data_IF_480978989665
#
_entry.id   IF_480978989665
#
_cell.length_a   1.000
_cell.length_b   1.000
_cell.length_c   1.000
_cell.angle_alpha   90.00
_cell.angle_beta   90.00
_cell.angle_gamma   90.00
#
_symmetry.space_group_name_H-M   'P 1'
#
loop_
_entity.id
_entity.type
_entity.pdbx_description
1 polymer ?
#
# COMPACT_ATOMS: atom_id res chain seq x y z
N UNK A 1 -13.97 -54.89 -12.27
CA UNK A 1 -12.75 -53.76 -12.43
C UNK A 1 -14.10 -52.32 -11.88
N UNK A 2 -14.16 -52.01 -10.61
CA UNK A 2 -14.42 -50.37 -11.06
C UNK A 2 -13.93 -49.71 -10.44
N UNK A 3 -13.48 -48.64 -11.61
CA UNK A 3 -12.85 -47.46 -11.82
C UNK A 3 -13.27 -46.53 -10.49
N UNK A 4 -12.71 -46.19 -9.28
CA UNK A 4 -12.93 -45.50 -8.59
C UNK A 4 -12.50 -44.16 -9.27
N UNK A 5 -13.40 -43.09 -9.40
CA UNK A 5 -13.21 -41.87 -9.53
C UNK A 5 -12.70 -41.25 -8.42
N UNK A 6 -11.49 -40.59 -8.37
CA UNK A 6 -10.58 -39.98 -6.92
C UNK A 6 -11.72 -38.81 -6.69
N UNK A 7 -12.29 -38.35 -5.72
CA UNK A 7 -13.07 -36.95 -5.08
C UNK A 7 -11.81 -36.03 -5.52
N UNK A 8 -12.76 -35.24 -6.28
CA UNK A 8 -11.94 -34.01 -6.43
C UNK A 8 -12.04 -33.20 -5.26
N UNK A 9 -10.80 -32.92 -4.40
CA UNK A 9 -10.83 -32.60 -3.13
C UNK A 9 -10.75 -30.66 -3.30
N UNK A 10 -11.70 -30.73 -2.69
CA UNK A 10 -12.40 -28.90 -2.85
C UNK A 10 -11.17 -28.82 -1.72
N UNK A 11 -10.50 -27.52 -2.53
CA UNK A 11 -9.21 -26.77 -2.16
C UNK A 11 -9.78 -25.83 -0.37
N UNK A 12 -8.77 -26.45 0.69
CA UNK A 12 -9.18 -25.85 1.70
C UNK A 12 -9.13 -24.06 2.15
N UNK A 13 -9.30 -23.61 2.94
CA UNK A 13 -9.52 -22.62 3.27
C UNK A 13 -7.89 -22.08 3.52
N UNK A 14 -6.91 -23.14 3.56
CA UNK A 14 -5.77 -22.74 3.68
C UNK A 14 -5.07 -23.05 2.15
N UNK A 15 -5.66 -23.80 1.35
CA UNK A 15 -4.77 -23.93 -0.02
C UNK A 15 -5.26 -22.92 -0.99
N UNK A 16 -5.15 -21.71 -0.04
CA UNK A 16 -5.79 -19.86 -1.01
C UNK A 16 -4.93 -18.97 -0.74
N UNK A 17 -4.82 -18.14 -2.09
CA UNK A 17 -4.31 -17.08 -1.42
C UNK A 17 -6.09 -15.99 -2.05
N UNK A 18 -6.18 -15.21 -0.89
CA UNK A 18 -7.24 -14.78 -1.13
C UNK A 18 -7.04 -13.46 -1.08
N UNK A 19 -7.73 -12.14 -1.58
CA UNK A 19 -7.90 -11.27 -1.48
C UNK A 19 -8.67 -10.91 -0.68
N UNK A 20 -8.54 -10.12 0.74
CA UNK A 20 -9.52 -10.05 1.58
C UNK A 20 -10.17 -8.20 1.47
N UNK A 21 -9.11 -7.77 0.53
CA UNK A 21 -9.12 -6.16 1.05
C UNK A 21 -8.79 -5.33 -0.85
N UNK A 22 -9.11 -4.67 -1.45
CA UNK A 22 -9.05 -4.13 -2.43
C UNK A 22 -9.14 -2.54 -2.19
N UNK A 23 -8.32 -1.94 -2.63
CA UNK A 23 -8.39 -0.35 -2.33
C UNK A 23 -7.59 0.50 -3.38
N UNK A 24 -8.20 1.78 -3.86
CA UNK A 24 -7.41 2.41 -4.78
C UNK A 24 -7.15 4.03 -3.58
N UNK A 25 -5.74 4.10 -3.26
CA UNK A 25 -5.31 5.12 -1.80
C UNK A 25 -4.72 6.17 -3.13
N UNK A 26 -5.43 7.56 -3.05
CA UNK A 26 -5.26 8.20 -4.00
C UNK A 26 -3.89 9.44 -2.90
N UNK A 27 -3.28 10.39 -4.18
CA UNK A 27 -2.51 11.30 -3.43
C UNK A 27 -1.24 11.00 -2.37
N UNK A 28 -1.10 12.06 -1.83
CA UNK A 28 -0.23 11.70 -0.90
C UNK A 28 -1.06 10.71 0.65
N UNK A 29 -0.15 9.52 0.93
CA UNK A 29 -0.80 7.95 1.55
C UNK A 29 0.72 7.54 2.34
N UNK A 30 0.24 6.86 2.91
CA UNK A 30 0.55 6.14 3.84
C UNK A 30 1.84 5.29 3.05
N UNK A 31 1.38 4.70 2.23
CA UNK A 31 2.42 3.44 1.35
C UNK A 31 3.65 4.87 0.62
N UNK A 32 2.72 5.94 -0.12
CA UNK A 32 3.91 6.80 -0.87
C UNK A 32 3.30 8.07 -0.91
N UNK A 33 4.52 8.69 -1.86
CA UNK A 33 3.82 10.32 -2.44
C UNK A 33 3.41 10.14 -3.67
N UNK A 34 2.43 9.03 -3.86
CA UNK A 34 1.99 8.61 -5.22
C UNK A 34 0.65 7.81 -4.61
N UNK A 35 -0.05 8.20 -5.84
CA UNK A 35 -1.24 6.70 -6.06
C UNK A 35 -0.85 5.52 -5.67
N UNK A 36 -1.56 4.43 -5.04
CA UNK A 36 -1.08 2.94 -4.98
C UNK A 36 -2.39 2.24 -5.04
N UNK A 37 -2.20 0.82 -5.90
CA UNK A 37 -3.62 0.23 -5.27
C UNK A 37 -3.11 -0.88 -3.77
N UNK A 38 -3.39 -0.55 -2.81
CA UNK A 38 -3.60 -1.74 -1.91
C UNK A 38 -4.26 -2.83 -1.55
N UNK A 39 -3.64 -3.86 -1.65
CA UNK A 39 -4.58 -5.24 -1.70
C UNK A 39 -4.10 -5.89 -0.12
N UNK A 40 -5.19 -6.49 0.20
CA UNK A 40 -4.65 -7.44 1.69
C UNK A 40 -5.09 -8.57 1.10
N UNK A 41 -3.99 -9.60 1.82
CA UNK A 41 -4.04 -10.64 1.67
C UNK A 41 -4.26 -11.81 2.90
N UNK A 42 -4.96 -13.03 2.27
CA UNK A 42 -4.90 -13.77 3.16
C UNK A 42 -3.61 -14.84 2.37
N UNK A 43 -2.74 -15.47 2.74
CA UNK A 43 -1.71 -16.57 1.64
C UNK A 43 -1.90 -17.95 2.51
N UNK A 44 -2.82 -17.80 3.24
CA UNK A 44 -2.94 -19.43 3.86
C UNK A 44 -1.35 -20.15 3.86
N UNK A 45 -1.27 -21.21 3.43
CA UNK A 45 0.01 -22.20 3.08
C UNK A 45 1.01 -21.88 2.45
N UNK A 46 0.97 -20.62 1.65
CA UNK A 46 1.77 -19.84 0.76
C UNK A 46 3.16 -19.04 1.71
N UNK A 47 2.67 -18.57 2.99
CA UNK A 47 3.60 -18.19 3.51
C UNK A 47 4.65 -18.79 4.14
N UNK A 48 4.09 -20.13 3.95
CA UNK A 48 5.45 -20.84 4.43
C UNK A 48 6.05 -22.14 3.64
N UNK A 49 5.75 -21.59 2.34
CA UNK A 49 6.44 -22.30 0.81
C UNK A 49 6.72 -21.02 0.04
N UNK A 50 8.51 -21.49 -0.07
CA UNK A 50 8.82 -20.17 -0.65
C UNK A 50 9.17 -20.67 -2.43
N UNK A 51 9.45 -20.04 -3.22
CA UNK A 51 9.15 -20.31 -4.56
C UNK A 51 10.29 -21.29 -5.00
N UNK A 52 11.17 -21.50 -4.41
CA UNK A 52 12.70 -22.24 -4.85
C UNK A 52 11.72 -24.04 -4.22
N UNK A 53 10.82 -24.27 -3.25
CA UNK A 53 10.36 -25.25 -2.75
C UNK A 53 9.48 -25.80 -3.77
N UNK A 54 8.96 -25.37 -4.86
CA UNK A 54 8.40 -25.82 -5.94
C UNK A 54 8.99 -25.92 -6.72
N UNK A 55 8.15 -27.16 -7.78
CA UNK A 55 8.84 -27.78 -8.40
C UNK A 55 8.42 -26.79 -10.00
N UNK A 56 9.84 -26.66 -10.22
CA UNK A 56 9.61 -25.73 -11.92
C UNK A 56 8.82 -24.16 -11.92
N UNK A 57 8.28 -24.05 -10.76
CA UNK A 57 7.50 -22.36 -10.49
C UNK A 57 8.51 -21.47 -11.41
N UNK A 58 9.47 -21.35 -10.55
CA UNK A 58 10.43 -19.85 -11.12
C UNK A 58 10.75 -19.82 -12.74
N UNK A 59 11.03 -21.48 -13.22
CA UNK A 59 11.50 -21.43 -14.40
C UNK A 59 9.41 -21.51 -15.51
N UNK A 60 8.47 -21.93 -14.96
CA UNK A 60 6.93 -21.76 -15.28
C UNK A 60 6.46 -20.22 -15.12
N UNK A 61 7.11 -19.44 -14.08
CA UNK A 61 6.73 -17.87 -14.34
C UNK A 61 7.54 -17.03 -15.31
N UNK A 62 8.62 -17.36 -15.37
CA UNK A 62 9.61 -16.28 -16.02
C UNK A 62 9.35 -16.60 -17.64
N UNK A 63 9.16 -18.36 -17.89
CA UNK A 63 8.69 -18.31 -19.49
C UNK A 63 7.62 -17.97 -20.22
N UNK A 64 6.39 -17.68 -18.58
CA UNK A 64 5.13 -17.09 -19.04
C UNK A 64 5.22 -15.40 -19.42
N UNK A 65 6.32 -15.09 -18.22
CA UNK A 65 6.06 -13.81 -17.88
C UNK A 65 7.88 -13.07 -18.85
N UNK A 66 8.50 -12.90 -19.08
CA UNK A 66 9.73 -12.64 -19.45
C UNK A 66 10.30 -11.09 -19.17
N UNK A 67 9.27 -10.20 -18.86
CA UNK A 67 9.39 -8.83 -18.62
C UNK A 67 10.07 -8.84 -16.97
N UNK A 68 9.95 -9.67 -16.25
CA UNK A 68 10.09 -10.04 -14.79
C UNK A 68 11.82 -10.18 -15.01
N UNK A 69 12.47 -10.64 -15.96
CA UNK A 69 13.87 -9.78 -15.72
C UNK A 69 14.48 -8.90 -15.69
N UNK A 70 13.40 -7.23 -15.93
CA UNK A 70 13.91 -6.55 -15.94
C UNK A 70 13.86 -5.64 -13.89
N UNK A 71 12.97 -6.91 -13.42
CA UNK A 71 12.71 -6.31 -12.21
C UNK A 71 14.03 -6.09 -11.41
N UNK A 72 14.22 -5.33 -10.34
CA UNK A 72 15.65 -5.65 -9.79
C UNK A 72 15.57 -6.01 -8.22
N UNK A 73 14.69 -5.78 -8.10
CA UNK A 73 13.79 -6.21 -6.16
C UNK A 73 15.31 -5.45 -4.89
N UNK A 74 15.79 -6.24 -4.01
CA UNK A 74 16.80 -5.62 -2.78
C UNK A 74 17.78 -5.69 -3.78
N UNK A 75 18.03 -6.58 -4.69
CA UNK A 75 19.64 -6.74 -5.66
C UNK A 75 20.01 -5.54 -5.97
N UNK A 76 19.09 -4.55 -6.49
CA UNK A 76 19.26 -3.22 -7.17
C UNK A 76 20.15 -3.32 -8.78
N UNK A 77 19.89 -4.43 -9.46
CA UNK A 77 20.07 -4.91 -10.32
C UNK A 77 19.19 -5.60 -11.69
N UNK A 78 19.50 -5.52 -13.11
CA UNK A 78 18.31 -6.39 -13.38
C UNK A 78 18.61 -7.47 -13.40
N UNK A 79 17.55 -8.24 -13.38
CA UNK A 79 17.13 -9.66 -12.98
C UNK A 79 17.17 -10.06 -11.90
N UNK A 80 17.15 -9.41 -10.91
CA UNK A 80 17.70 -9.21 -9.47
C UNK A 80 16.58 -9.81 -8.92
N UNK A 81 14.81 -9.90 -9.28
CA UNK A 81 13.96 -10.24 -8.75
C UNK A 81 14.02 -11.81 -9.03
N UNK A 82 14.35 -12.30 -10.50
CA UNK A 82 14.80 -13.93 -10.86
C UNK A 82 15.53 -14.85 -10.07
N UNK A 83 16.94 -13.82 -9.53
CA UNK A 83 17.70 -14.48 -9.04
C UNK A 83 16.80 -14.46 -7.47
N UNK A 84 16.05 -13.46 -7.04
CA UNK A 84 15.38 -14.17 -5.67
C UNK A 84 14.73 -15.25 -5.99
N UNK A 85 13.88 -15.06 -6.65
CA UNK A 85 12.67 -16.07 -7.27
C UNK A 85 13.58 -17.41 -6.99
N UNK A 86 14.96 -17.71 -7.88
CA UNK A 86 15.67 -18.93 -7.64
C UNK A 86 15.94 -19.53 -6.02
N UNK A 87 15.87 -18.50 -5.65
CA UNK A 87 17.02 -18.38 -3.75
C UNK A 87 15.52 -18.37 -2.84
N UNK A 88 14.55 -18.21 -3.52
CA UNK A 88 13.09 -18.80 -2.67
C UNK A 88 12.78 -17.55 -2.05
N UNK A 89 11.32 -17.03 -2.50
CA UNK A 89 10.27 -15.97 -1.90
C UNK A 89 9.13 -15.88 -1.91
N UNK A 90 8.27 -15.64 -1.11
CA UNK A 90 6.91 -15.89 -0.90
C UNK A 90 5.75 -15.13 -1.90
N UNK A 91 4.47 -15.47 -1.44
CA UNK A 91 3.76 -15.25 -1.94
C UNK A 91 3.11 -13.75 -2.72
N UNK A 92 2.94 -13.05 -1.11
CA UNK A 92 2.98 -11.58 -1.53
C UNK A 92 3.91 -10.75 -2.19
N UNK A 93 5.01 -11.21 -2.01
CA UNK A 93 6.51 -10.46 -2.87
C UNK A 93 6.40 -10.84 -4.43
N UNK A 94 5.91 -11.88 -4.56
CA UNK A 94 6.05 -12.12 -6.32
C UNK A 94 4.63 -11.64 -6.56
N UNK A 95 3.31 -11.59 -6.12
CA UNK A 95 2.76 -10.50 -6.53
C UNK A 95 2.72 -9.41 -6.62
N UNK A 96 3.49 -8.56 -5.43
CA UNK A 96 4.06 -7.24 -5.81
C UNK A 96 4.90 -7.07 -7.60
N UNK A 97 5.88 -8.03 -7.69
CA UNK A 97 6.32 -8.05 -8.73
C UNK A 97 6.06 -8.46 -10.10
N UNK A 98 4.97 -8.95 -10.23
CA UNK A 98 4.07 -9.64 -11.54
C UNK A 98 3.15 -8.45 -11.51
N UNK A 99 2.61 -7.91 -10.20
CA UNK A 99 1.63 -7.10 -10.67
C UNK A 99 2.36 -5.59 -11.29
N UNK A 100 3.47 -5.11 -10.61
CA UNK A 100 4.06 -4.04 -11.34
C UNK A 100 4.49 -4.47 -12.97
N UNK A 101 4.79 -5.73 -13.69
CA UNK A 101 5.33 -6.39 -14.63
C UNK A 101 3.98 -6.20 -15.20
N UNK A 102 2.73 -6.63 -14.89
CA UNK A 102 1.79 -6.56 -15.59
C UNK A 102 1.19 -4.98 -16.29
N UNK A 103 1.31 -4.04 -15.35
CA UNK A 103 1.27 -2.88 -15.71
C UNK A 103 1.96 -2.48 -16.47
N UNK A 104 3.33 -2.72 -16.35
CA UNK A 104 4.48 -2.28 -17.51
C UNK A 104 4.45 -2.55 -18.41
N UNK A 105 3.29 -3.93 -18.91
CA UNK A 105 3.38 -4.57 -20.16
C UNK A 105 1.78 -4.14 -20.62
N UNK A 106 1.11 -3.50 -20.00
CA UNK A 106 0.13 -2.71 -20.23
C UNK A 106 0.15 -0.97 -20.76
N UNK A 107 1.61 -0.90 -20.38
CA UNK A 107 1.80 0.70 -21.06
C UNK A 107 1.80 1.42 -20.06
N UNK A 108 1.57 1.42 -18.60
CA UNK A 108 2.23 2.04 -17.33
C UNK A 108 3.50 2.15 -16.66
N UNK A 109 4.45 3.05 -16.39
CA UNK A 109 5.47 3.39 -16.22
C UNK A 109 5.55 3.32 -14.80
N UNK A 110 5.60 2.04 -14.30
CA UNK A 110 5.74 1.66 -12.56
C UNK A 110 6.26 0.81 -11.96
N UNK A 111 7.05 1.03 -10.86
CA UNK A 111 8.36 0.88 -10.47
C UNK A 111 8.37 0.37 -8.98
N UNK A 112 7.45 1.10 -8.29
CA UNK A 112 7.04 1.33 -6.95
C UNK A 112 6.05 0.18 -6.79
N UNK A 113 6.23 -1.00 -5.26
CA UNK A 113 5.81 -1.99 -4.62
C UNK A 113 6.50 -1.78 -3.02
N UNK A 114 5.57 -2.64 -2.36
CA UNK A 114 5.79 -2.81 -0.99
C UNK A 114 5.09 -4.33 -0.73
N UNK A 115 5.38 -5.12 -0.59
CA UNK A 115 4.87 -6.25 0.19
C UNK A 115 5.04 -6.31 2.09
N UNK A 116 4.24 -6.50 2.52
CA UNK A 116 4.71 -6.39 4.03
C UNK A 116 3.83 -7.59 5.10
N UNK A 117 4.04 -7.91 6.09
CA UNK A 117 3.02 -8.93 6.85
C UNK A 117 2.35 -7.98 7.52
N UNK A 118 0.92 -8.36 8.01
CA UNK A 118 -0.17 -7.78 8.59
C UNK A 118 -0.09 -8.44 10.02
N UNK A 119 -0.93 -8.02 10.53
CA UNK A 119 -0.84 -8.74 12.42
C UNK A 119 -1.10 -9.72 12.81
N UNK A 120 -1.87 -10.96 11.95
CA UNK A 120 -1.65 -12.13 11.75
C UNK A 120 -0.85 -13.13 10.90
N UNK A 121 -0.36 -14.28 11.09
CA UNK A 121 0.74 -15.06 10.18
C UNK A 121 -0.48 -15.39 8.65
N UNK A 122 0.38 -15.52 8.04
CA UNK A 122 -0.77 -15.42 6.46
C UNK A 122 -1.19 -14.25 5.91
N UNK A 123 -1.48 -13.27 6.88
CA UNK A 123 -1.47 -11.80 6.65
C UNK A 123 -0.95 -10.76 6.25
N UNK A 124 -1.22 -10.33 4.70
CA UNK A 124 -0.48 -9.80 4.14
C UNK A 124 -1.10 -7.98 3.53
N UNK A 125 -0.28 -6.97 3.32
CA UNK A 125 -0.59 -6.07 2.93
C UNK A 125 0.52 -5.68 1.93
N UNK A 126 0.24 -5.33 0.50
CA UNK A 126 0.74 -5.38 -0.64
C UNK A 126 0.17 -3.80 -1.15
N UNK A 127 1.05 -3.03 -1.67
CA UNK A 127 0.74 -1.65 -2.07
C UNK A 127 1.92 -1.59 -3.72
N UNK A 128 0.99 -1.37 -4.68
CA UNK A 128 1.46 -1.73 -5.98
C UNK A 128 1.39 0.18 -6.69
N UNK A 129 2.01 0.77 -6.78
CA UNK A 129 2.00 2.33 -7.70
C UNK A 129 1.06 1.65 -8.73
N UNK A 130 -0.09 2.80 -9.19
CA UNK A 130 -0.08 2.76 -10.43
C UNK A 130 -0.60 4.19 -11.12
N UNK A 131 -0.66 4.15 -12.38
CA UNK A 131 -0.72 5.52 -13.31
C UNK A 131 -2.43 5.89 -13.33
N UNK A 132 -3.59 4.58 -13.05
CA UNK A 132 -4.50 4.28 -13.89
C UNK A 132 -5.39 3.27 -12.25
N UNK A 133 -6.35 3.85 -11.97
CA UNK A 133 -6.44 3.38 -10.67
C UNK A 133 -7.31 1.94 -11.02
N UNK A 134 -8.02 1.90 -12.22
CA UNK A 134 -8.64 0.67 -12.64
C UNK A 134 -7.27 0.05 -12.80
N UNK A 135 -6.35 0.03 -13.83
CA UNK A 135 -5.16 -0.91 -14.22
C UNK A 135 -4.75 -1.34 -13.37
N UNK A 136 -4.70 -0.60 -12.51
CA UNK A 136 -3.84 -0.84 -10.57
C UNK A 136 -4.58 -1.74 -10.20
N UNK A 137 -5.74 -1.45 -9.77
CA UNK A 137 -6.78 -3.24 -9.26
C UNK A 137 -6.66 -4.36 -10.26
N UNK A 138 -6.91 -4.46 -11.30
CA UNK A 138 -6.97 -5.63 -12.61
C UNK A 138 -5.67 -5.96 -12.60
N UNK A 139 -4.36 -5.22 -12.16
CA UNK A 139 -3.31 -5.80 -11.93
C UNK A 139 -3.04 -6.39 -10.57
N UNK A 140 -3.58 -6.48 -10.06
CA UNK A 140 -3.84 -6.73 -8.38
C UNK A 140 -4.33 -8.00 -8.39
N UNK A 141 -5.62 -7.77 -8.78
CA UNK A 141 -6.44 -9.15 -9.02
C UNK A 141 -5.51 -10.35 -10.42
N UNK A 142 -5.02 -9.83 -11.42
CA UNK A 142 -4.50 -10.85 -12.28
C UNK A 142 -2.98 -10.86 -11.64
N UNK A 143 -2.21 -10.37 -11.26
CA UNK A 143 -0.74 -11.00 -10.68
C UNK A 143 -1.45 -12.05 -9.40
N UNK A 144 -2.34 -11.74 -8.17
CA UNK A 144 -3.11 -12.76 -7.49
C UNK A 144 -3.23 -14.33 -8.13
N UNK A 145 -4.01 -14.09 -9.03
CA UNK A 145 -4.75 -15.01 -9.92
C UNK A 145 -3.55 -16.29 -10.12
N UNK A 146 -2.69 -15.35 -11.20
CA UNK A 146 -1.25 -16.03 -12.09
C UNK A 146 -0.49 -16.52 -10.78
N UNK A 147 0.06 -15.88 -9.74
CA UNK A 147 0.97 -16.32 -8.93
C UNK A 147 0.32 -17.66 -8.69
N UNK A 148 -1.13 -17.74 -8.21
CA UNK A 148 -1.62 -19.02 -7.92
C UNK A 148 -1.63 -19.85 -8.63
N UNK A 149 -2.21 -19.94 -9.89
CA UNK A 149 -1.67 -20.53 -10.25
C UNK A 149 -0.21 -20.90 -10.99
N UNK A 150 0.43 -20.57 -10.58
CA UNK A 150 1.87 -20.94 -10.99
C UNK A 150 2.04 -21.40 -9.60
N UNK A 151 1.40 -21.40 -8.70
CA UNK A 151 2.09 -22.62 -7.26
C UNK A 151 1.11 -23.61 -7.49
N UNK A 152 0.12 -23.25 -8.48
CA UNK A 152 -0.21 -25.11 -8.48
C UNK A 152 -0.12 -25.92 -10.02
N UNK A 153 1.27 -25.29 -10.66
CA UNK A 153 1.83 -25.94 -11.49
C UNK A 153 0.73 -25.61 -13.07
N UNK A 154 -0.08 -24.98 -13.09
CA UNK A 154 -1.44 -24.54 -14.04
C UNK A 154 -0.69 -24.15 -15.39
N UNK A 155 -1.31 -23.97 -15.97
CA UNK A 155 -0.96 -23.24 -17.45
C UNK A 155 -0.84 -21.41 -17.10
N UNK A 156 -0.52 -20.86 -17.38
CA UNK A 156 -0.56 -19.25 -17.14
C UNK A 156 -1.03 -18.81 -18.49
N UNK A 157 -1.56 -17.58 -18.40
CA UNK A 157 -2.22 -16.62 -19.66
C UNK A 157 -1.74 -15.13 -19.47
N UNK A 158 -0.80 -14.86 -18.76
CA UNK A 158 -0.35 -12.97 -19.07
C UNK A 158 -0.90 -11.93 -20.39
N UNK A 159 -0.78 -12.74 -21.15
CA UNK A 159 -1.54 -12.15 -22.20
C UNK A 159 -2.94 -11.38 -22.08
N UNK A 160 -4.08 -12.27 -21.74
CA UNK A 160 -4.87 -12.29 -21.33
C UNK A 160 -5.08 -11.40 -19.98
N UNK A 161 -4.45 -11.55 -19.04
CA UNK A 161 -3.83 -10.79 -17.62
C UNK A 161 -3.68 -9.30 -18.43
N UNK A 162 -2.94 -8.83 -19.18
CA UNK A 162 -2.29 -7.58 -19.84
C UNK A 162 -3.32 -6.82 -20.41
N UNK A 163 -4.26 -7.98 -21.45
CA UNK A 163 -5.64 -7.81 -22.05
C UNK A 163 -6.73 -6.60 -21.48
N UNK A 164 -7.10 -7.53 -19.86
CA UNK A 164 -7.73 -7.06 -18.94
C UNK A 164 -7.13 -5.73 -18.37
N UNK A 165 -5.80 -5.49 -18.08
CA UNK A 165 -5.57 -4.25 -17.68
C UNK A 165 -5.49 -3.14 -19.30
N UNK A 166 -5.33 -3.47 -20.12
CA UNK A 166 -5.62 -2.41 -21.00
C UNK A 166 -7.05 -2.07 -21.08
N UNK A 167 -7.80 -3.22 -21.21
CA UNK A 167 -9.47 -2.59 -21.15
C UNK A 167 -9.70 -1.40 -19.90
N UNK A 168 -9.10 -2.02 -18.22
CA UNK A 168 -9.45 -0.85 -17.78
C UNK A 168 -9.15 0.48 -18.12
N UNK A 169 -8.10 0.72 -18.95
CA UNK A 169 -7.34 2.32 -19.20
C UNK A 169 -8.44 3.23 -19.64
N UNK A 170 -9.57 2.65 -20.64
CA UNK A 170 -10.69 3.77 -20.63
C UNK A 170 -11.62 4.32 -19.49
N UNK A 171 -11.56 3.04 -18.47
CA UNK A 171 -12.21 3.67 -17.43
C UNK A 171 -11.69 5.31 -17.04
N UNK A 172 -12.21 6.15 -16.44
CA UNK A 172 -12.23 7.01 -15.47
C UNK A 172 -11.58 7.00 -14.18
N UNK A 173 -10.49 7.63 -14.33
CA UNK A 173 -9.80 7.47 -12.73
C UNK A 173 -10.44 8.21 -11.72
N UNK A 174 -9.57 8.12 -10.18
CA UNK A 174 -10.40 8.64 -9.51
C UNK A 174 -10.20 9.73 -8.98
N UNK A 175 -10.40 10.79 -9.23
CA UNK A 175 -9.73 12.30 -9.08
C UNK A 175 -9.08 12.40 -8.17
N UNK A 176 -7.63 12.68 -8.11
CA UNK A 176 -6.63 13.37 -7.66
C UNK A 176 -7.24 14.35 -6.77
N UNK A 177 -7.04 14.34 -5.27
CA UNK A 177 -7.34 14.99 -4.41
C UNK A 177 -6.72 16.62 -5.07
N UNK A 178 -7.72 17.61 -5.20
CA UNK A 178 -7.09 19.15 -5.65
C UNK A 178 -7.21 20.35 -4.38
N UNK A 179 -8.21 19.98 -3.69
CA UNK A 179 -8.27 20.82 -2.49
C UNK A 179 -7.32 21.39 -1.66
N UNK A 180 -7.07 22.81 -1.72
CA UNK A 180 -6.47 23.31 -0.61
C UNK A 180 -7.04 23.91 0.23
N UNK A 181 -6.57 23.65 1.76
CA UNK A 181 -7.23 23.48 2.86
C UNK A 181 -6.29 24.57 3.81
N UNK A 182 -7.41 25.08 4.43
CA UNK A 182 -6.55 26.07 5.71
C UNK A 182 -5.68 24.87 6.82
N UNK A 183 -6.56 24.26 7.43
CA UNK A 183 -6.12 23.72 8.45
C UNK A 183 -6.97 22.07 8.15
N UNK A 184 -5.36 21.33 8.63
CA UNK A 184 -5.93 19.58 8.35
C UNK A 184 -5.68 19.06 9.75
N UNK A 185 -6.48 18.18 10.56
CA UNK A 185 -6.13 17.72 11.72
C UNK A 185 -6.24 16.48 11.96
N UNK A 186 -5.30 15.64 12.25
CA UNK A 186 -4.96 14.08 12.44
C UNK A 186 -5.45 14.02 13.66
N UNK A 187 -6.32 12.63 14.09
CA UNK A 187 -6.98 12.80 15.11
C UNK A 187 -7.65 11.22 15.12
N UNK A 188 -7.77 10.58 15.85
CA UNK A 188 -7.94 9.27 15.74
C UNK A 188 -9.75 9.47 16.34
N UNK A 189 -10.43 10.16 16.92
CA UNK A 189 -12.12 10.12 17.37
C UNK A 189 -12.04 11.42 18.46
N UNK A 190 -10.97 12.81 18.19
CA UNK A 190 -11.68 14.20 19.19
C UNK A 190 -13.07 14.68 18.52
N UNK A 191 -13.79 14.89 19.75
CA UNK A 191 -15.10 15.52 18.92
C UNK A 191 -14.62 17.00 19.11
N UNK A 192 -13.36 17.72 19.18
CA UNK A 192 -13.09 19.09 19.34
C UNK A 192 -13.43 19.50 18.22
N UNK A 193 -14.14 21.15 18.22
CA UNK A 193 -14.47 22.03 16.68
C UNK A 193 -13.54 22.48 16.04
N UNK A 194 -12.85 21.85 15.31
CA UNK A 194 -11.90 22.48 14.60
C UNK A 194 -12.64 22.52 13.17
N UNK A 195 -12.35 24.20 12.49
CA UNK A 195 -12.79 24.67 11.30
C UNK A 195 -11.92 23.81 10.60
N UNK A 196 -11.82 23.05 10.32
CA UNK A 196 -11.02 22.54 9.17
C UNK A 196 -11.16 21.00 8.88
N UNK A 197 -10.50 19.88 7.81
CA UNK A 197 -10.22 18.54 7.48
C UNK A 197 -9.88 17.57 8.33
N UNK A 198 -10.99 16.63 8.64
CA UNK A 198 -10.00 15.98 9.58
C UNK A 198 -9.75 14.40 9.35
N UNK A 199 -8.71 14.22 9.22
CA UNK A 199 -7.75 13.00 9.16
C UNK A 199 -7.88 12.15 9.69
N UNK A 200 -8.31 11.06 9.62
CA UNK A 200 -8.31 9.91 10.84
C UNK A 200 -6.94 8.67 10.28
N UNK A 201 -6.16 8.18 11.13
CA UNK A 201 -5.22 7.07 10.81
C UNK A 201 -5.61 6.03 9.85
N UNK A 202 -6.95 5.89 10.09
CA UNK A 202 -7.36 4.64 9.15
C UNK A 202 -7.22 4.94 7.68
N UNK A 203 -7.74 6.01 7.68
CA UNK A 203 -7.96 7.13 6.47
C UNK A 203 -6.66 7.23 5.83
N UNK A 204 -5.77 8.05 6.07
CA UNK A 204 -4.52 7.74 5.32
C UNK A 204 -4.00 6.39 5.03
N UNK A 205 -4.28 5.68 5.55
CA UNK A 205 -3.49 4.07 5.40
C UNK A 205 -4.76 3.91 4.15
N UNK A 206 -5.80 3.75 3.93
CA UNK A 206 -6.91 3.38 3.09
C UNK A 206 -7.37 3.70 2.13
N UNK A 207 -7.33 5.40 2.21
CA UNK A 207 -7.47 6.42 1.22
C UNK A 207 -6.73 7.67 0.64
N UNK A 208 -5.65 7.66 1.68
CA UNK A 208 -4.93 8.87 1.80
C UNK A 208 -4.98 10.21 1.96
N UNK A 209 -4.33 11.33 1.80
CA UNK A 209 -4.87 12.54 2.44
C UNK A 209 -6.02 12.83 1.24
N UNK A 210 -7.23 13.91 1.85
CA UNK A 210 -8.18 14.35 1.46
C UNK A 210 -8.12 15.33 0.39
N UNK A 211 -6.98 15.77 0.78
CA UNK A 211 -6.17 17.45 -0.01
C UNK A 211 -5.08 17.16 -0.30
N UNK A 212 -4.82 17.95 -0.92
CA UNK A 212 -3.28 18.47 -2.08
C UNK A 212 -2.71 18.88 -1.32
N UNK A 213 -2.95 20.24 -0.63
CA UNK A 213 -2.32 20.87 0.28
C UNK A 213 -2.85 21.50 1.57
N UNK A 214 -2.02 21.43 2.57
CA UNK A 214 -2.12 22.02 4.37
C UNK A 214 -1.48 23.65 4.04
N UNK A 215 -2.06 24.55 4.53
CA UNK A 215 -1.43 25.98 5.25
C UNK A 215 -1.30 25.45 6.73
N UNK A 216 -1.77 24.90 7.42
CA UNK A 216 -1.80 24.09 9.06
C UNK A 216 -2.00 22.76 8.89
N UNK A 217 -0.72 21.67 9.69
CA UNK A 217 -1.57 20.43 9.84
C UNK A 217 -1.21 20.42 11.82
N UNK A 218 -2.37 19.72 12.22
CA UNK A 218 -2.55 19.90 14.07
C UNK A 218 -2.18 18.30 14.28
N UNK A 219 -1.75 18.24 14.46
CA UNK A 219 -1.63 16.90 15.21
C UNK A 219 -1.85 16.41 16.69
N UNK A 220 -3.44 16.29 16.98
CA UNK A 220 -3.92 16.32 18.29
C UNK A 220 -3.32 15.22 19.18
N UNK A 221 -2.70 14.07 18.81
CA UNK A 221 -2.74 12.68 19.65
C UNK A 221 -1.48 12.31 18.34
N UNK A 222 0.07 11.76 18.82
CA UNK A 222 1.12 11.20 18.16
C UNK A 222 0.89 9.88 18.82
N UNK A 223 0.22 9.03 19.58
CA UNK A 223 -0.21 8.00 20.35
C UNK A 223 -0.92 7.09 19.05
N UNK A 224 -0.88 5.85 19.34
CA UNK A 224 -1.53 4.90 18.61
C UNK A 224 -2.80 4.65 18.69
N UNK A 225 -4.27 5.62 19.05
CA UNK A 225 -5.24 5.65 19.46
C UNK A 225 -5.98 5.96 18.24
N UNK A 226 -6.88 4.87 17.36
CA UNK A 226 -7.49 5.08 16.30
C UNK A 226 -6.27 4.63 15.48
N UNK A 227 -5.29 4.23 15.32
CA UNK A 227 -4.35 3.55 14.82
C UNK A 227 -4.81 2.14 14.44
N UNK A 228 -4.99 1.47 12.80
CA UNK A 228 -4.75 0.44 12.93
C UNK A 228 -4.27 -0.64 13.39
N UNK A 229 -4.51 -1.60 14.30
CA UNK A 229 -3.64 -2.51 15.03
C UNK A 229 -2.14 -2.68 13.88
N UNK A 230 -2.08 -3.05 13.38
CA UNK A 230 -0.79 -3.66 12.03
C UNK A 230 0.03 -1.99 12.04
N UNK A 231 0.17 -1.14 12.28
CA UNK A 231 0.45 0.37 11.77
C UNK A 231 1.01 0.99 13.22
N UNK A 232 0.75 0.17 14.25
CA UNK A 232 0.74 1.11 15.81
C UNK A 232 2.42 0.75 16.02
N UNK A 233 2.87 -0.34 15.77
CA UNK A 233 4.39 -0.17 15.80
C UNK A 233 4.86 1.51 15.63
N UNK A 234 6.45 1.55 16.68
CA UNK A 234 6.84 2.85 16.38
C UNK A 234 6.99 3.33 15.11
N UNK A 235 7.79 2.47 14.56
CA UNK A 235 8.79 3.29 13.28
C UNK A 235 6.96 3.47 12.07
N UNK A 236 6.37 2.62 12.30
CA UNK A 236 4.95 2.83 11.45
C UNK A 236 3.62 3.75 11.99
N UNK A 237 4.12 4.08 13.04
CA UNK A 237 3.40 5.26 13.76
C UNK A 237 4.16 6.54 13.49
N UNK A 238 5.27 6.72 13.26
CA UNK A 238 6.16 7.73 12.70
C UNK A 238 6.01 7.95 11.41
N UNK A 239 5.99 6.79 10.73
CA UNK A 239 5.62 7.20 9.38
C UNK A 239 4.53 7.51 9.02
N UNK A 240 3.27 7.04 9.78
CA UNK A 240 1.82 7.75 9.26
C UNK A 240 1.67 8.82 9.81
N UNK A 241 2.35 9.06 11.01
CA UNK A 241 2.32 10.93 11.13
C UNK A 241 3.16 12.34 10.53
N UNK A 242 4.41 11.65 9.97
CA UNK A 242 5.09 12.35 8.89
C UNK A 242 4.35 12.70 7.79
N UNK A 243 2.96 11.59 6.87
CA UNK A 243 2.14 12.31 5.85
C UNK A 243 1.30 13.46 6.11
N UNK A 244 1.27 13.55 7.37
CA UNK A 244 0.14 15.01 7.39
C UNK A 244 1.35 16.01 7.29
N UNK A 245 2.85 15.89 7.37
CA UNK A 245 3.71 17.10 7.00
C UNK A 245 4.11 16.94 5.45
N UNK A 246 4.26 16.29 5.04
CA UNK A 246 4.08 15.52 3.72
C UNK A 246 3.04 16.49 2.87
N UNK A 247 1.97 16.71 3.41
CA UNK A 247 0.50 17.26 2.85
C UNK A 247 0.79 18.67 3.33
N UNK A 248 2.02 19.63 3.84
CA UNK A 248 2.01 21.04 3.84
C UNK A 248 2.27 21.64 2.60
N UNK A 249 1.70 22.74 2.80
CA UNK A 249 1.73 23.96 1.86
C UNK A 249 3.39 24.42 1.82
N UNK A 250 4.29 24.46 1.06
CA UNK A 250 5.62 25.18 0.94
C UNK A 250 5.08 26.02 2.13
N UNK A 251 5.76 26.68 2.94
CA UNK A 251 6.00 27.62 4.44
C UNK A 251 4.85 27.26 5.30
N UNK A 252 4.46 26.19 5.17
CA UNK A 252 3.02 25.55 5.92
C UNK A 252 3.78 25.41 7.37
N UNK A 253 2.76 25.52 8.38
CA UNK A 253 2.90 24.99 9.76
C UNK A 253 2.65 23.82 10.58
N UNK A 254 3.56 22.99 10.97
CA UNK A 254 3.27 22.23 11.87
C UNK A 254 2.46 22.72 13.38
N UNK A 255 1.39 22.12 13.95
CA UNK A 255 1.38 21.97 15.42
C UNK A 255 0.97 20.78 15.68
N UNK A 256 1.55 19.95 16.98
CA UNK A 256 1.58 18.89 17.60
C UNK A 256 1.74 18.92 19.18
N UNK A 257 2.18 17.70 19.48
CA UNK A 257 2.49 17.87 20.72
C UNK A 257 3.36 18.33 21.36
N UNK A 258 4.11 18.69 22.76
CA UNK A 258 6.11 18.35 22.86
C UNK A 258 6.46 17.00 22.91
N UNK A 259 5.50 16.00 23.00
CA UNK A 259 6.45 14.48 23.44
C UNK A 259 6.53 14.10 22.00
N UNK A 260 5.77 14.87 20.66
CA UNK A 260 6.24 13.93 19.30
C UNK A 260 7.96 14.55 19.00
N UNK A 261 8.66 14.42 19.13
CA UNK A 261 9.88 15.24 18.61
C UNK A 261 10.11 14.59 17.80
N UNK A 262 9.80 13.36 16.98
CA UNK A 262 10.56 12.82 15.49
C UNK A 262 9.57 13.36 14.65
N UNK A 263 8.67 13.95 14.95
CA UNK A 263 7.60 14.41 13.99
C UNK A 263 8.32 15.92 13.93
N UNK A 264 8.52 16.42 15.19
CA UNK A 264 8.59 18.03 14.74
C UNK A 264 10.31 18.54 14.08
N UNK A 265 11.11 17.35 14.36
CA UNK A 265 12.24 17.10 13.51
C UNK A 265 11.78 16.86 11.97
N UNK A 266 11.59 16.30 12.06
CA UNK A 266 10.73 15.78 10.34
C UNK A 266 10.36 17.31 9.56
N UNK A 267 9.56 17.61 10.58
CA UNK A 267 9.11 19.04 9.90
C UNK A 267 9.77 20.10 9.68
N UNK A 268 10.73 20.26 10.61
CA UNK A 268 11.69 21.54 10.72
C UNK A 268 12.87 21.45 9.58
N UNK A 269 13.25 19.54 9.25
CA UNK A 269 14.23 19.04 7.98
C UNK A 269 13.91 19.73 6.76
N UNK A 270 12.34 19.70 6.62
CA UNK A 270 11.20 20.41 5.13
C UNK A 270 11.21 22.24 5.55
N UNK A 271 11.56 22.52 6.39
CA UNK A 271 11.44 23.81 6.67
C UNK A 271 9.95 24.25 6.99
N UNK A 272 9.53 23.60 7.84
CA UNK A 272 8.01 24.36 8.19
C UNK A 272 8.30 24.42 9.51
N UNK A 273 7.84 25.63 9.54
CA UNK A 273 7.48 26.11 11.34
C UNK A 273 7.00 25.04 12.22
N UNK A 274 7.56 24.86 13.60
CA UNK A 274 6.67 24.00 14.37
C UNK A 274 6.34 24.56 15.60
N UNK A 275 5.01 24.49 15.59
CA UNK A 275 4.43 25.20 17.37
C UNK A 275 3.86 23.88 17.85
N UNK A 276 4.77 24.29 19.72
CA UNK A 276 4.24 22.41 20.02
C UNK A 276 3.09 23.31 21.15
N UNK A 277 2.26 22.16 22.32
CA UNK A 277 1.50 22.24 22.85
C UNK A 277 1.53 21.11 24.27
N UNK A 278 1.38 21.48 25.33
CA UNK A 278 1.49 20.34 26.15
C UNK A 278 0.33 19.05 26.13
N UNK A 279 0.70 18.00 26.35
CA UNK A 279 -0.54 17.33 26.23
C UNK A 279 -1.77 17.18 27.64
N UNK A 280 -2.68 17.60 27.16
CA UNK A 280 -3.89 17.91 27.71
C UNK A 280 -4.32 19.22 27.88
N UNK A 281 -3.62 20.42 27.31
CA UNK A 281 -4.02 21.44 27.53
C UNK A 281 -4.69 21.46 26.11
N UNK A 282 -5.63 22.67 25.92
CA UNK A 282 -6.31 23.38 24.71
C UNK A 282 -5.34 23.80 24.25
N UNK A 283 -5.52 23.63 22.44
CA UNK A 283 -4.42 24.31 21.64
C UNK A 283 -4.53 25.74 21.99
N UNK A 284 -3.42 26.07 21.32
CA UNK A 284 -3.63 27.64 21.51
C UNK A 284 -4.65 28.25 20.81
N UNK A 285 -5.28 29.49 21.40
CA UNK A 285 -6.04 30.18 20.43
C UNK A 285 -5.68 30.46 19.49
N UNK A 286 -4.40 30.85 18.83
CA UNK A 286 -4.28 31.75 17.57
C UNK A 286 -4.16 30.01 16.49
N UNK A 287 -4.43 28.98 16.66
CA UNK A 287 -4.86 28.49 15.73
C UNK A 287 -6.35 27.66 15.58
N UNK A 288 -6.88 28.76 16.48
CA UNK A 288 -8.83 29.00 15.84
C UNK A 288 -9.07 29.74 14.66
N UNK A 289 -8.54 28.99 13.46
CA UNK A 289 -8.93 30.32 12.32
C UNK A 289 -10.19 30.92 12.62
N UNK A 290 -10.56 31.50 12.45
CA UNK A 290 -11.91 32.50 12.36
C UNK A 290 -12.85 32.53 11.16
N UNK A 291 -13.42 31.83 10.42
CA UNK A 291 -14.82 31.64 10.07
C UNK A 291 -14.63 32.65 8.77
#
# INVERSE_FOLDING_TARGET
MTVGTAPSLAATARDQIRVTGLWTVAGLNYWARRPVTRLDLDVGRFDEVPSDEVEGFTARLVAALPALVEHECSVGRRGGFVERLERGTYAPHIIEHVGLALQNLAGDDVGYGRARGAERPGSYVVALAHRHAAVGRAAALQATALVRAAFDGEPLDPDAAVAALRAGRALPDDPAPTAQVDVAVYASTHDGTHDGVRVTPARIVTRGLPYAAARTAVVLEAGTRGVPVGFRAPERLEQLLTVMVDGLAPGGRLVCPEDATALQDYARERGHPVAVFAPGEPLPSELAVRG
#
